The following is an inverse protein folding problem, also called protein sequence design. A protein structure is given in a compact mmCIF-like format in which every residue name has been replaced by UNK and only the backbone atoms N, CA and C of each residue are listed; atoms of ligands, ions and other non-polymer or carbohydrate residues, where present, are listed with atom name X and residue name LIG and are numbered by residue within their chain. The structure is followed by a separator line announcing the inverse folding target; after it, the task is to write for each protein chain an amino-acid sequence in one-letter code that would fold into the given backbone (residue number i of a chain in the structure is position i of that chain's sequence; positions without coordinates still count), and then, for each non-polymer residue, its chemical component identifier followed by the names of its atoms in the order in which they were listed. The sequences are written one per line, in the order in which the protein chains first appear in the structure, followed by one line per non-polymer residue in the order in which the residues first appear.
data_IF_469957631344
#
_entry.id   IF_469957631344
#
_cell.length_a   1.000
_cell.length_b   1.000
_cell.length_c   1.000
_cell.angle_alpha   90.00
_cell.angle_beta   90.00
_cell.angle_gamma   90.00
#
_symmetry.space_group_name_H-M   'P 1'
#
loop_
_entity.id
_entity.type
_entity.pdbx_description
1 polymer ?
#
# COMPACT_ATOMS: atom_id res chain seq x y z
N UNK A 1 -6.52 23.32 -15.02
CA UNK A 1 -5.33 22.93 -15.60
C UNK A 1 -5.38 21.95 -14.46
N UNK A 2 -5.61 21.33 -13.18
CA UNK A 2 -4.78 20.15 -12.82
C UNK A 2 -5.36 18.66 -13.41
N UNK A 3 -6.35 18.88 -14.53
CA UNK A 3 -7.24 17.89 -14.17
C UNK A 3 -6.28 16.79 -15.80
N UNK A 4 -5.15 17.44 -16.39
CA UNK A 4 -4.10 17.03 -17.73
C UNK A 4 -3.13 16.86 -17.54
N UNK A 5 -2.55 16.90 -16.13
CA UNK A 5 -0.84 16.69 -15.80
C UNK A 5 -0.54 15.16 -15.76
N UNK A 6 0.40 14.61 -16.12
CA UNK A 6 0.83 13.41 -16.29
C UNK A 6 1.13 13.35 -14.49
N UNK A 7 0.46 11.90 -14.02
CA UNK A 7 1.01 11.44 -12.68
C UNK A 7 2.63 12.40 -12.06
N UNK A 8 3.64 11.91 -12.80
CA UNK A 8 4.77 12.36 -12.66
C UNK A 8 5.09 13.85 -12.02
N UNK A 9 4.13 14.74 -12.98
CA UNK A 9 4.04 16.08 -12.67
C UNK A 9 3.29 16.29 -11.65
N UNK A 10 2.48 15.94 -11.09
CA UNK A 10 1.41 15.83 -10.17
C UNK A 10 1.97 15.85 -8.81
N UNK A 11 2.42 14.61 -8.79
CA UNK A 11 4.10 14.96 -7.53
C UNK A 11 4.76 15.57 -7.25
N UNK A 12 5.28 16.72 -8.34
CA UNK A 12 6.14 17.73 -8.19
C UNK A 12 5.16 19.01 -7.54
N UNK A 13 4.18 19.25 -8.16
CA UNK A 13 3.35 20.26 -8.36
C UNK A 13 2.20 20.95 -6.98
N UNK A 14 1.55 19.22 -7.04
CA UNK A 14 0.38 19.38 -6.15
C UNK A 14 0.55 19.97 -4.82
N UNK A 15 0.13 20.56 -4.45
CA UNK A 15 -0.24 20.87 -2.56
C UNK A 15 0.87 21.80 -2.18
N UNK A 16 1.21 22.54 -3.25
CA UNK A 16 2.34 23.92 -3.15
C UNK A 16 1.45 24.85 -2.62
N UNK A 17 2.13 25.87 -1.69
CA UNK A 17 1.73 26.97 -1.61
C UNK A 17 1.40 28.16 -2.50
N UNK A 18 0.29 29.36 -2.58
CA UNK A 18 -0.01 30.17 -3.38
C UNK A 18 1.23 30.95 -4.29
N UNK A 19 1.63 30.87 -5.27
CA UNK A 19 1.97 31.36 -6.03
C UNK A 19 2.50 33.04 -5.75
N UNK A 20 2.98 33.66 -4.95
CA UNK A 20 3.03 35.36 -4.44
C UNK A 20 4.27 35.80 -4.65
N UNK A 21 4.76 36.90 -4.81
CA UNK A 21 6.80 37.25 -4.32
C UNK A 21 6.44 36.51 -2.98
N UNK A 22 7.72 36.73 -2.68
CA UNK A 22 8.31 36.75 -1.45
C UNK A 22 7.67 34.63 -0.43
N UNK A 23 6.32 34.41 -1.41
CA UNK A 23 5.80 32.79 -0.39
C UNK A 23 7.00 31.81 -0.61
N UNK A 24 7.18 31.04 -0.11
CA UNK A 24 8.13 29.86 0.35
C UNK A 24 7.51 28.95 -1.08
N UNK A 25 8.35 28.47 -1.37
CA UNK A 25 8.75 27.27 -3.06
C UNK A 25 7.76 26.31 -2.37
N UNK A 26 7.86 25.42 -0.99
CA UNK A 26 7.26 24.45 -0.44
C UNK A 26 6.52 24.50 1.07
N UNK A 27 5.59 23.95 1.13
CA UNK A 27 4.93 24.11 2.20
C UNK A 27 5.93 23.88 3.12
N UNK A 28 5.30 24.45 4.33
CA UNK A 28 5.56 24.01 5.66
C UNK A 28 5.24 23.26 6.85
N UNK A 29 6.16 22.72 7.98
CA UNK A 29 5.17 22.25 8.78
C UNK A 29 4.67 22.87 9.80
N UNK A 30 3.75 22.84 10.35
CA UNK A 30 2.79 23.96 10.87
C UNK A 30 2.33 22.95 12.55
N UNK A 31 3.86 23.51 13.60
CA UNK A 31 3.26 23.02 15.07
C UNK A 31 2.74 23.95 15.81
N UNK A 32 1.26 23.86 15.81
CA UNK A 32 0.41 24.08 16.24
C UNK A 32 -0.99 23.22 17.28
N UNK A 33 -1.62 23.33 17.84
CA UNK A 33 -2.16 22.73 18.50
C UNK A 33 -3.90 23.22 18.63
N UNK A 34 -3.72 24.61 18.60
CA UNK A 34 -4.81 25.72 19.28
C UNK A 34 -4.88 26.81 18.35
N UNK A 35 -5.67 27.28 18.16
CA UNK A 35 -5.96 28.71 16.73
C UNK A 35 -7.00 29.84 17.26
N UNK A 36 -5.97 31.15 16.96
CA UNK A 36 -7.07 32.30 17.83
C UNK A 36 -8.52 31.90 16.90
N UNK A 37 -9.43 32.07 18.08
CA UNK A 37 -11.21 32.14 17.65
C UNK A 37 -11.58 33.07 16.36
N UNK A 38 -12.65 32.16 15.64
CA UNK A 38 -13.27 33.23 14.65
C UNK A 38 -12.54 32.73 13.07
N UNK A 39 -12.20 31.81 12.89
CA UNK A 39 -11.59 31.49 11.67
C UNK A 39 -12.24 29.87 11.87
N UNK A 40 -12.67 29.44 10.78
CA UNK A 40 -13.00 27.56 10.34
C UNK A 40 -11.77 26.70 12.00
N UNK A 41 -10.88 26.86 11.78
CA UNK A 41 -10.02 26.22 12.24
C UNK A 41 -10.35 26.97 13.78
N UNK A 42 -10.46 25.52 14.86
CA UNK A 42 -10.23 26.10 16.59
C UNK A 42 -9.10 25.32 17.38
N UNK A 43 -8.65 24.21 16.68
CA UNK A 43 -8.02 22.72 17.37
C UNK A 43 -7.63 22.07 16.26
N UNK A 44 -6.10 21.95 16.50
CA UNK A 44 -5.35 21.11 16.13
C UNK A 44 -5.56 19.38 15.56
N UNK A 45 -6.62 18.99 16.38
CA UNK A 45 -6.69 17.59 15.69
C UNK A 45 -7.89 17.56 14.92
N UNK A 46 -8.49 18.81 14.21
CA UNK A 46 -9.68 19.12 12.99
C UNK A 46 -8.93 19.32 12.18
N UNK A 47 -7.92 19.57 11.96
CA UNK A 47 -6.85 20.24 10.81
C UNK A 47 -6.02 20.98 10.43
N UNK A 48 -4.86 20.83 9.97
CA UNK A 48 -3.39 21.40 9.90
C UNK A 48 -2.82 21.07 8.52
N UNK A 49 -2.20 22.34 8.19
CA UNK A 49 -1.70 22.72 6.45
C UNK A 49 -0.98 22.03 6.18
N UNK A 50 -0.11 21.14 6.78
CA UNK A 50 0.61 19.79 6.46
C UNK A 50 0.01 18.78 6.34
N UNK A 51 -1.32 18.40 6.71
CA UNK A 51 -2.12 17.58 6.70
C UNK A 51 -2.67 17.68 5.17
N UNK A 52 -3.25 19.06 4.98
CA UNK A 52 -3.76 19.57 3.26
C UNK A 52 -3.29 19.51 2.11
N UNK A 53 -1.99 20.27 2.39
CA UNK A 53 -0.95 19.91 1.26
C UNK A 53 -1.03 17.87 0.80
N UNK A 54 -0.77 17.19 1.78
CA UNK A 54 -0.67 16.17 1.42
C UNK A 54 -1.83 15.38 1.31
N UNK A 55 -3.25 15.40 1.81
CA UNK A 55 -4.22 15.43 1.08
C UNK A 55 -4.56 15.29 0.16
N UNK A 56 -4.31 16.58 -0.71
CA UNK A 56 -4.95 17.36 -1.63
C UNK A 56 -4.31 16.59 -2.96
N UNK A 57 -2.80 16.30 -2.11
CA UNK A 57 -1.99 15.77 -3.57
C UNK A 57 -2.42 14.72 -3.64
N UNK A 58 -2.61 13.80 -2.66
CA UNK A 58 -2.90 12.38 -3.00
C UNK A 58 -4.18 11.90 -3.56
N UNK A 59 -5.53 12.95 -3.08
CA UNK A 59 -6.61 12.91 -3.55
C UNK A 59 -6.71 13.71 -4.94
N UNK A 60 -5.59 14.11 -5.30
CA UNK A 60 -5.21 14.93 -6.95
C UNK A 60 -4.78 13.65 -7.64
N UNK A 61 -3.56 12.38 -7.14
CA UNK A 61 -3.31 11.43 -7.57
C UNK A 61 -4.22 10.37 -8.53
N UNK A 62 -5.48 9.91 -7.49
CA UNK A 62 -6.49 9.17 -7.14
C UNK A 62 -7.28 9.55 -7.86
N UNK A 63 -7.51 10.85 -7.60
CA UNK A 63 -9.32 11.18 -8.35
C UNK A 63 -10.29 11.57 -7.06
N UNK A 64 -9.79 11.77 -5.58
CA UNK A 64 -10.96 12.01 -4.80
C UNK A 64 -10.61 12.76 -4.16
N UNK A 65 -10.84 12.78 -3.04
CA UNK A 65 -10.01 13.68 -1.47
C UNK A 65 -9.68 12.99 -0.19
N UNK A 66 -8.61 13.45 0.16
CA UNK A 66 -7.59 12.42 1.06
C UNK A 66 -7.82 12.90 2.03
N UNK A 67 -7.94 11.91 3.49
CA UNK A 67 -7.55 11.83 4.56
C UNK A 67 -6.56 11.13 5.13
N UNK A 68 -5.30 11.99 5.74
CA UNK A 68 -4.37 11.03 6.23
C UNK A 68 -4.31 10.94 8.03
N UNK A 69 -3.66 9.81 8.05
CA UNK A 69 -3.57 9.01 9.37
C UNK A 69 -2.47 8.91 9.90
N UNK A 70 -2.46 8.88 11.47
CA UNK A 70 -0.69 8.50 12.34
C UNK A 70 0.03 6.86 11.90
N UNK A 71 -1.25 6.30 11.08
CA UNK A 71 -0.63 4.94 10.55
C UNK A 71 -1.29 4.42 9.37
N UNK A 72 -0.83 3.51 8.65
CA UNK A 72 -1.36 2.20 7.48
C UNK A 72 -3.07 1.88 8.39
N UNK A 73 -2.40 1.44 9.65
CA UNK A 73 -3.48 0.36 10.44
C UNK A 73 -4.35 1.01 10.89
N UNK A 74 -3.95 2.55 11.27
CA UNK A 74 -4.83 4.12 11.96
C UNK A 74 -6.09 3.99 10.28
N UNK A 75 -5.85 4.39 9.82
CA UNK A 75 -6.96 4.38 8.58
C UNK A 75 -7.31 2.80 8.20
N UNK A 76 -6.71 1.42 8.07
CA UNK A 76 -7.50 0.06 8.27
C UNK A 76 -8.33 0.54 9.32
N UNK A 77 -8.30 0.80 10.67
CA UNK A 77 -9.48 0.94 11.59
C UNK A 77 -10.36 1.68 11.15
N UNK A 78 -10.33 3.04 10.90
CA UNK A 78 -11.04 3.44 10.58
C UNK A 78 -12.14 3.45 9.15
N UNK A 79 -11.43 2.79 8.20
CA UNK A 79 -12.43 2.02 6.99
C UNK A 79 -13.26 1.17 7.82
N UNK A 80 -12.75 0.17 8.20
CA UNK A 80 -13.52 -1.00 9.11
C UNK A 80 -14.73 -0.94 9.81
N UNK A 81 -14.44 0.95 10.40
CA UNK A 81 -15.09 1.23 11.11
C UNK A 81 -16.31 1.52 10.77
N UNK A 82 -16.82 1.76 9.66
CA UNK A 82 -17.58 2.18 8.60
C UNK A 82 -18.59 0.92 8.29
N UNK A 83 -17.47 -0.35 8.47
CA UNK A 83 -18.80 -1.36 8.92
C UNK A 83 -20.11 -1.14 10.02
N UNK A 84 -21.25 -1.53 9.66
CA UNK A 84 -21.58 -1.69 11.40
C UNK A 84 -22.05 -2.72 12.29
N UNK A 85 -22.45 -2.76 13.18
CA UNK A 85 -22.03 -3.76 14.08
C UNK A 85 -22.76 -5.39 13.66
N UNK A 86 -22.40 -6.39 13.43
CA UNK A 86 -22.96 -7.39 12.88
C UNK A 86 -22.77 -7.47 11.70
N UNK A 87 -22.10 -6.34 10.61
CA UNK A 87 -22.27 -6.41 9.57
C UNK A 87 -21.19 -7.57 8.89
N UNK A 88 -20.90 -7.57 7.16
CA UNK A 88 -19.68 -8.69 7.00
C UNK A 88 -19.07 -8.28 5.98
N UNK A 89 -17.77 -8.68 5.98
CA UNK A 89 -16.73 -8.00 5.56
C UNK A 89 -16.64 -9.34 4.35
N UNK A 90 -16.09 -8.94 3.27
CA UNK A 90 -15.34 -9.98 2.16
C UNK A 90 -13.33 -9.56 2.28
N UNK A 91 -13.02 -10.06 2.53
CA UNK A 91 -11.52 -9.71 1.84
C UNK A 91 -10.61 -11.26 2.02
N UNK A 92 -9.40 -10.51 1.30
CA UNK A 92 -8.22 -11.73 0.79
C UNK A 92 -8.21 -12.46 2.03
N UNK A 93 -7.64 -13.93 1.61
CA UNK A 93 -6.86 -14.81 2.39
C UNK A 93 -5.62 -14.43 2.09
N UNK A 94 -4.71 -13.71 1.81
CA UNK A 94 -3.47 -12.93 1.95
C UNK A 94 -3.23 -11.87 1.85
N UNK A 95 -3.20 -10.87 2.55
CA UNK A 95 -2.98 -9.66 2.74
C UNK A 95 -1.95 -9.39 3.61
N UNK A 96 -1.62 -7.85 3.84
CA UNK A 96 -1.02 -7.16 5.06
C UNK A 96 -1.10 -8.22 6.41
N UNK A 97 -0.24 -8.96 6.85
CA UNK A 97 -1.08 -9.68 8.30
C UNK A 97 -1.54 -8.79 9.40
N UNK A 98 -1.47 -7.67 9.37
CA UNK A 98 -1.80 -6.17 10.44
C UNK A 98 -3.22 -6.84 10.52
N UNK A 99 -3.95 -6.30 8.73
CA UNK A 99 -5.30 -6.15 8.39
C UNK A 99 -5.75 -7.12 8.71
N UNK A 100 -5.56 -8.41 8.44
CA UNK A 100 -5.98 -9.83 8.58
C UNK A 100 -6.17 -9.63 10.63
N UNK A 101 -5.10 -9.47 11.03
CA UNK A 101 -4.83 -9.70 12.44
C UNK A 101 -6.62 -8.63 13.17
N UNK A 102 -6.56 -7.49 12.23
CA UNK A 102 -7.15 -7.14 12.94
C UNK A 102 -9.21 -7.34 12.51
N UNK A 103 -9.52 -7.67 11.35
CA UNK A 103 -10.42 -8.70 11.23
C UNK A 103 -10.76 -9.78 12.42
N UNK A 104 -9.83 -10.68 12.00
CA UNK A 104 -9.70 -11.21 13.09
C UNK A 104 -10.43 -11.06 14.58
N UNK A 105 -9.77 -10.47 15.10
CA UNK A 105 -9.74 -9.90 16.53
C UNK A 105 -11.55 -8.98 16.53
N UNK A 106 -11.80 -8.46 15.47
CA UNK A 106 -13.17 -7.53 15.23
C UNK A 106 -14.43 -8.89 15.03
N UNK A 107 -13.94 -9.89 14.34
CA UNK A 107 -14.50 -11.43 14.32
C UNK A 107 -14.93 -11.95 15.60
N UNK A 108 -13.62 -12.50 16.65
CA UNK A 108 -14.05 -12.82 17.74
C UNK A 108 -14.72 -11.56 18.79
N UNK A 109 -14.60 -10.43 18.41
CA UNK A 109 -15.02 -9.44 19.70
C UNK A 109 -16.76 -9.91 19.01
N UNK A 110 -17.51 -10.84 18.23
CA UNK A 110 -18.34 -10.17 17.91
C UNK A 110 -18.91 -9.12 16.93
N UNK A 111 -18.43 -8.28 16.99
CA UNK A 111 -18.60 -7.15 15.87
C UNK A 111 -18.90 -7.08 14.60
N UNK A 112 -17.97 -8.08 13.80
CA UNK A 112 -18.47 -8.10 12.25
C UNK A 112 -18.56 -10.17 11.99
N UNK A 113 -18.41 -9.81 11.03
CA UNK A 113 -17.68 -11.66 9.72
C UNK A 113 -16.99 -10.85 9.24
N UNK A 114 -16.38 -12.31 8.89
CA UNK A 114 -15.58 -12.29 7.83
C UNK A 114 -15.31 -13.31 6.79
N UNK A 115 -15.21 -13.20 5.82
CA UNK A 115 -14.75 -14.28 4.85
C UNK A 115 -13.63 -14.23 4.09
N UNK A 116 -12.85 -15.17 4.04
CA UNK A 116 -11.12 -15.08 3.52
C UNK A 116 -11.13 -15.82 2.88
N UNK A 117 -11.19 -15.28 0.79
CA UNK A 117 -11.36 -15.91 0.10
C UNK A 117 -9.87 -15.69 -0.74
N UNK A 118 -9.35 -16.57 -2.07
CA UNK A 118 -8.13 -15.95 -2.96
C UNK A 118 -8.49 -14.80 -3.77
N UNK A 119 -8.29 -13.53 -3.79
CA UNK A 119 -8.62 -12.16 -4.34
C UNK A 119 -8.23 -12.50 -6.18
N UNK A 120 -7.31 -13.30 -6.40
CA UNK A 120 -7.53 -13.57 -7.49
C UNK A 120 -8.15 -14.70 -8.64
N UNK A 121 -8.70 -15.29 -7.56
CA UNK A 121 -10.52 -15.89 -7.85
C UNK A 121 -12.00 -15.12 -8.17
N UNK A 122 -11.73 -14.15 -8.90
CA UNK A 122 -13.16 -13.35 -9.30
C UNK A 122 -14.21 -13.93 -9.39
N UNK A 123 -14.40 -15.44 -9.71
CA UNK A 123 -16.15 -15.33 -9.70
C UNK A 123 -16.39 -16.01 -8.16
N UNK A 124 -15.00 -16.69 -7.58
CA UNK A 124 -15.35 -17.18 -5.98
C UNK A 124 -15.64 -15.84 -5.20
N UNK A 125 -14.92 -14.58 -5.44
CA UNK A 125 -15.13 -13.12 -4.76
C UNK A 125 -16.42 -12.64 -5.00
N UNK A 126 -17.30 -12.55 -6.60
CA UNK A 126 -18.03 -12.08 -7.04
C UNK A 126 -19.24 -12.58 -6.65
N UNK A 127 -19.52 -13.81 -5.63
CA UNK A 127 -20.59 -15.42 -5.72
C UNK A 127 -20.32 -14.71 -3.89
N UNK A 128 -19.25 -14.33 -3.12
CA UNK A 128 -19.13 -14.09 -1.48
C UNK A 128 -19.74 -12.69 -1.87
N UNK A 129 -19.63 -11.51 -2.37
CA UNK A 129 -20.04 -10.58 -2.28
C UNK A 129 -21.65 -9.79 -1.90
N UNK A 130 -21.80 -10.78 -2.59
CA UNK A 130 -23.57 -10.71 -1.97
C UNK A 130 -24.20 -10.71 -0.83
N UNK A 131 -24.31 -9.63 -0.31
CA UNK A 131 -24.94 -9.59 0.89
C UNK A 131 -23.52 -9.13 2.23
N UNK A 132 -22.65 -8.72 1.66
CA UNK A 132 -21.68 -8.01 2.26
C UNK A 132 -21.96 -6.77 2.22
N UNK A 133 -21.28 -5.94 3.10
CA UNK A 133 -21.22 -4.98 3.82
C UNK A 133 -20.04 -3.96 2.97
N UNK A 134 -18.55 -5.02 2.69
CA UNK A 134 -17.58 -4.24 2.52
C UNK A 134 -16.70 -5.57 2.14
N UNK A 135 -16.49 -4.96 0.70
CA UNK A 135 -15.38 -5.99 -0.05
C UNK A 135 -14.12 -5.45 -0.07
N UNK A 136 -13.16 -5.74 1.04
CA UNK A 136 -11.73 -5.43 1.22
C UNK A 136 -10.83 -5.92 0.14
N UNK A 137 -10.02 -5.34 -0.76
CA UNK A 137 -8.93 -5.52 -1.71
C UNK A 137 -7.76 -5.11 -1.62
N UNK A 138 -6.74 -6.23 -1.33
CA UNK A 138 -5.44 -5.84 -1.78
C UNK A 138 -5.00 -6.30 -2.82
N UNK A 139 -4.20 -5.39 -3.73
CA UNK A 139 -3.52 -5.93 -5.12
C UNK A 139 -2.51 -5.08 -5.67
N UNK A 140 -1.54 -6.06 -5.59
CA UNK A 140 -1.12 -7.03 -5.66
C UNK A 140 -1.19 -7.22 -3.95
N UNK A 141 -0.90 -8.58 -3.87
CA UNK A 141 -1.35 -9.09 -2.60
C UNK A 141 0.25 -9.05 -1.62
N UNK A 142 0.15 -9.31 -0.48
CA UNK A 142 1.56 -9.20 0.77
C UNK A 142 1.44 -10.20 1.34
N UNK A 143 2.52 -11.15 1.21
CA UNK A 143 3.63 -10.85 0.03
C UNK A 143 3.20 -12.57 -0.73
N UNK A 144 1.76 -12.40 -1.40
CA UNK A 144 1.91 -13.59 -2.43
C UNK A 144 1.50 -13.03 -3.78
N UNK A 145 1.74 -11.68 -3.80
CA UNK A 145 1.75 -11.09 -5.69
C UNK A 145 0.98 -11.22 -5.94
N UNK A 146 -0.50 -11.85 -5.57
CA UNK A 146 -1.84 -12.03 -6.12
C UNK A 146 -1.98 -10.63 -6.83
N UNK A 147 -2.86 -10.69 -8.35
CA UNK A 147 -3.44 -9.83 -8.97
C UNK A 147 -5.00 -9.63 -8.84
N UNK A 148 -5.54 -8.66 -8.49
CA UNK A 148 -7.26 -8.79 -8.04
C UNK A 148 -7.70 -8.23 -9.55
N UNK A 149 -8.66 -8.53 -9.86
CA UNK A 149 -9.70 -8.35 -11.17
C UNK A 149 -10.67 -7.02 -10.46
N UNK A 150 -9.44 -5.77 -10.33
CA UNK A 150 -10.23 -4.72 -9.70
C UNK A 150 -11.35 -4.30 -10.67
N UNK A 151 -11.47 -3.92 -11.74
CA UNK A 151 -13.01 -3.58 -11.79
C UNK A 151 -13.66 -4.57 -11.92
N UNK A 152 -13.81 -5.71 -12.32
CA UNK A 152 -15.19 -6.97 -12.21
C UNK A 152 -15.40 -6.62 -10.99
N UNK A 153 -14.21 -6.71 -9.71
CA UNK A 153 -15.14 -6.84 -8.15
C UNK A 153 -15.44 -5.96 -7.84
N UNK A 154 -15.25 -4.71 -8.73
CA UNK A 154 -16.02 -3.30 -8.34
C UNK A 154 -16.87 -3.26 -8.57
N UNK A 155 -17.13 -3.29 -10.08
CA UNK A 155 -18.63 -3.77 -10.04
C UNK A 155 -19.57 -4.59 -9.39
N UNK A 156 -19.25 -5.80 -8.79
CA UNK A 156 -20.01 -6.42 -8.28
C UNK A 156 -20.17 -6.00 -6.70
N UNK A 157 -19.99 -5.33 -6.15
CA UNK A 157 -19.58 -4.39 -5.35
C UNK A 157 -20.92 -3.66 -5.30
N UNK A 158 -20.50 -2.70 -6.52
CA UNK A 158 -21.87 -2.17 -6.61
C UNK A 158 -23.47 -2.67 -7.08
N UNK A 159 -23.22 -3.75 -7.69
CA UNK A 159 -24.53 -4.02 -7.81
C UNK A 159 -24.86 -4.46 -6.68
N UNK A 160 -24.23 -5.19 -5.21
CA UNK A 160 -24.61 -5.60 -4.29
C UNK A 160 -25.17 -4.42 -3.10
N UNK A 161 -24.56 -3.32 -3.43
CA UNK A 161 -24.37 -2.88 -2.16
C UNK A 161 -23.25 -2.73 -1.29
N UNK A 162 -22.25 -3.56 -1.10
CA UNK A 162 -21.18 -3.18 -0.90
C UNK A 162 -20.39 -2.57 -1.18
N UNK A 163 -19.45 -1.81 -0.01
CA UNK A 163 -18.49 -0.77 -0.27
C UNK A 163 -17.20 -1.29 -0.37
N UNK A 164 -16.44 -0.77 -2.05
CA UNK A 164 -15.23 -1.75 -2.21
C UNK A 164 -14.05 -0.55 -1.64
N UNK A 165 -13.11 -1.43 -1.34
CA UNK A 165 -12.23 -0.85 -0.85
C UNK A 165 -10.44 -1.21 -1.00
N UNK A 166 -9.84 -0.69 -1.74
CA UNK A 166 -8.57 -1.13 -2.22
C UNK A 166 -7.16 -0.43 -1.53
N UNK A 167 -6.50 -1.76 -0.77
CA UNK A 167 -5.29 -1.08 -0.63
C UNK A 167 -4.45 -1.21 -1.41
N UNK A 168 -4.41 0.17 -2.04
CA UNK A 168 -3.54 0.62 -2.87
C UNK A 168 -1.70 0.63 -2.58
N UNK A 169 -1.21 0.64 -1.38
CA UNK A 169 0.30 0.28 -0.82
C UNK A 169 1.36 0.20 -1.54
N UNK A 170 1.13 -0.99 -2.45
CA UNK A 170 2.22 -1.60 -3.26
C UNK A 170 2.17 -1.15 -4.53
N UNK A 171 1.40 -0.96 -5.11
CA UNK A 171 1.21 -0.20 -6.70
C UNK A 171 1.34 1.35 -6.62
N UNK A 172 1.13 1.90 -5.46
CA UNK A 172 0.94 3.32 -5.36
C UNK A 172 -0.09 4.07 -6.60
N UNK A 173 -0.24 5.27 -6.16
CA UNK A 173 -1.63 6.16 -6.99
C UNK A 173 -0.69 6.47 -8.35
N UNK A 174 0.63 5.97 -8.52
CA UNK A 174 1.37 6.16 -9.91
C UNK A 174 1.22 4.87 -10.93
N UNK A 175 1.10 4.13 -10.46
CA UNK A 175 1.13 2.36 -10.97
C UNK A 175 -0.77 2.21 -11.32
N UNK A 176 -1.40 2.61 -10.17
CA UNK A 176 -3.03 2.05 -10.14
C UNK A 176 -3.37 2.73 -9.76
N UNK A 177 -4.50 3.19 -9.94
CA UNK A 177 -5.56 4.49 -9.61
C UNK A 177 -7.17 3.39 -9.75
N UNK A 178 -7.08 2.97 -8.47
CA UNK A 178 -8.32 1.87 -8.03
C UNK A 178 -10.19 2.83 -7.81
N UNK A 179 -9.65 4.21 -8.00
CA UNK A 179 -11.08 4.86 -8.14
C UNK A 179 -11.58 4.77 -9.32
N UNK A 180 -10.53 5.20 -10.04
CA UNK A 180 -10.79 5.24 -11.73
C UNK A 180 -11.46 3.70 -11.96
N UNK A 181 -10.98 2.28 -11.39
CA UNK A 181 -11.46 1.25 -11.72
C UNK A 181 -12.70 1.09 -11.14
N UNK A 182 -13.31 1.94 -10.29
CA UNK A 182 -14.57 1.98 -9.64
C UNK A 182 -14.99 1.52 -8.35
N UNK A 183 -13.64 1.71 -7.45
CA UNK A 183 -13.34 1.32 -6.15
C UNK A 183 -14.37 2.92 -5.89
N UNK A 184 -14.65 2.28 -4.48
CA UNK A 184 -15.09 3.94 -3.59
C UNK A 184 -14.18 4.10 -2.56
N UNK A 185 -13.68 3.41 -2.20
CA UNK A 185 -11.84 3.79 -1.05
C UNK A 185 -10.80 3.23 -1.52
N UNK A 186 -9.75 4.21 -1.56
CA UNK A 186 -8.40 3.65 -1.72
C UNK A 186 -7.64 4.09 -0.42
N UNK A 187 -7.30 3.05 0.20
CA UNK A 187 -6.04 2.92 1.17
C UNK A 187 -4.95 2.94 0.84
N UNK A 188 -3.98 3.78 1.75
CA UNK A 188 -2.49 3.37 1.33
C UNK A 188 -1.61 3.51 2.48
N UNK A 189 -0.95 2.50 3.26
CA UNK A 189 0.06 2.84 4.28
C UNK A 189 1.52 3.98 3.71
N UNK A 190 0.95 5.22 3.66
CA UNK A 190 1.74 6.05 3.29
C UNK A 190 3.70 5.95 3.79
N UNK A 191 3.11 5.15 4.85
CA UNK A 191 4.80 4.93 5.34
C UNK A 191 6.01 4.41 4.36
N UNK A 192 5.01 3.51 3.28
CA UNK A 192 5.98 2.83 2.32
C UNK A 192 6.77 3.88 1.37
N UNK A 193 6.12 3.66 0.00
CA UNK A 193 6.75 4.10 -1.33
C UNK A 193 6.39 5.44 -1.41
N UNK A 194 5.45 5.96 -0.99
CA UNK A 194 4.86 7.51 -0.71
C UNK A 194 5.78 8.25 0.04
N UNK A 195 5.91 8.01 1.09
CA UNK A 195 7.20 8.67 2.22
C UNK A 195 8.59 8.00 1.94
N UNK A 196 8.76 7.02 1.77
CA UNK A 196 10.18 6.34 0.99
C UNK A 196 11.42 6.59 1.20
N UNK A 197 11.49 6.39 2.87
CA UNK A 197 12.61 6.86 3.24
C UNK A 197 13.01 5.94 4.84
N UNK A 198 11.84 5.25 5.12
CA UNK A 198 12.24 4.47 6.15
C UNK A 198 12.07 5.45 7.27
N UNK A 199 11.75 6.24 7.33
CA UNK A 199 11.80 7.70 8.21
C UNK A 199 10.53 7.73 8.86
N UNK A 200 9.41 7.09 8.66
CA UNK A 200 8.13 8.03 8.95
C UNK A 200 6.95 6.94 8.82
N UNK A 201 6.01 6.62 9.62
CA UNK A 201 4.86 6.05 9.66
C UNK A 201 4.02 6.77 9.88
N UNK A 202 3.14 6.49 8.26
CA UNK A 202 1.75 7.57 8.50
C UNK A 202 0.27 6.78 7.39
N UNK A 203 -0.69 6.78 7.89
CA UNK A 203 -1.47 6.29 6.60
C UNK A 203 -2.47 7.35 5.73
N UNK A 204 -3.05 6.90 4.97
CA UNK A 204 -3.89 8.07 4.28
C UNK A 204 -5.30 6.91 3.45
N UNK A 205 -6.34 7.42 3.68
CA UNK A 205 -7.51 7.30 2.27
C UNK A 205 -8.30 8.29 1.96
N UNK A 206 -8.57 7.72 0.34
CA UNK A 206 -9.10 8.27 -0.60
C UNK A 206 -10.47 8.17 -0.86
N UNK A 207 -11.32 8.95 -1.06
CA UNK A 207 -12.35 8.91 -1.73
C UNK A 207 -12.91 9.69 -2.57
N UNK A 208 -13.82 9.64 -3.43
CA UNK A 208 -14.51 10.62 -4.44
C UNK A 208 -15.79 10.89 -3.92
N UNK A 209 -16.50 10.38 -2.93
CA UNK A 209 -17.67 9.88 -2.40
C UNK A 209 -17.73 11.00 -1.52
N UNK A 210 -18.24 11.73 -0.84
CA UNK A 210 -17.92 13.19 -0.02
C UNK A 210 -18.68 12.23 1.38
N UNK A 211 -20.09 11.73 1.48
CA UNK A 211 -20.91 11.57 2.61
C UNK A 211 -19.82 9.98 3.25
N UNK A 212 -18.79 9.34 2.20
CA UNK A 212 -17.47 8.69 3.10
C UNK A 212 -16.42 9.52 3.19
N UNK A 213 -15.78 10.33 2.54
CA UNK A 213 -15.03 11.29 3.09
C UNK A 213 -15.52 12.23 4.62
N UNK A 214 -16.73 12.53 4.44
CA UNK A 214 -17.08 12.81 5.76
C UNK A 214 -16.84 11.96 7.29
N UNK A 215 -17.36 10.73 6.82
CA UNK A 215 -17.70 9.86 7.92
C UNK A 215 -16.09 9.07 7.97
N UNK A 216 -15.45 9.22 7.55
CA UNK A 216 -14.17 8.55 7.24
C UNK A 216 -13.22 9.68 8.30
N UNK A 217 -12.95 11.17 7.69
CA UNK A 217 -12.89 12.47 8.40
C UNK A 217 -13.36 12.26 10.04
N UNK A 218 -14.89 12.18 10.24
CA UNK A 218 -15.31 12.02 11.30
C UNK A 218 -14.43 11.35 12.33
N UNK A 219 -14.08 9.86 11.67
CA UNK A 219 -13.61 8.78 12.99
C UNK A 219 -12.17 9.16 13.02
N UNK A 220 -11.57 9.54 11.85
CA UNK A 220 -9.82 10.48 12.41
C UNK A 220 -10.05 10.98 13.83
N UNK A 221 -11.05 12.53 13.61
CA UNK A 221 -11.01 13.23 14.64
C UNK A 221 -11.39 12.21 15.99
N UNK A 222 -12.97 11.81 16.16
CA UNK A 222 -13.09 11.24 17.04
C UNK A 222 -12.42 10.07 17.58
N UNK A 223 -11.29 9.02 16.65
CA UNK A 223 -10.61 8.19 17.57
C UNK A 223 -8.96 8.45 17.83
N UNK A 224 -8.79 10.07 17.31
CA UNK A 224 -7.79 10.74 17.71
C UNK A 224 -6.77 10.21 16.66
N UNK A 225 -6.78 9.30 15.53
CA UNK A 225 -5.81 9.02 14.66
C UNK A 225 -5.23 9.69 14.14
N UNK A 226 -5.13 11.32 14.28
CA UNK A 226 -4.33 11.73 13.07
C UNK A 226 -2.88 11.75 13.48
N UNK A 227 -2.47 12.45 12.37
CA UNK A 227 -1.00 12.27 12.06
C UNK A 227 -0.08 13.74 12.10
N UNK A 228 1.10 13.60 12.85
CA UNK A 228 1.80 14.70 13.18
C UNK A 228 2.32 15.74 12.28
N UNK A 229 2.26 16.60 12.31
CA UNK A 229 2.44 17.77 11.12
C UNK A 229 4.13 17.41 10.84
N UNK A 230 4.63 16.98 11.39
CA UNK A 230 6.74 16.82 10.71
C UNK A 230 6.05 15.40 9.79
N UNK A 231 5.27 14.12 10.27
CA UNK A 231 5.08 13.15 9.32
C UNK A 231 4.73 13.58 8.08
N UNK A 232 3.59 14.45 8.64
CA UNK A 232 2.62 14.65 6.90
C UNK A 232 3.67 15.39 6.07
N UNK A 233 4.52 16.32 6.43
CA UNK A 233 5.09 17.28 5.53
C UNK A 233 6.23 16.41 5.09
N UNK A 234 6.88 15.30 6.05
CA UNK A 234 8.17 14.06 5.64
C UNK A 234 7.46 13.62 4.32
N UNK A 235 6.05 13.04 4.58
CA UNK A 235 5.55 12.54 3.53
C UNK A 235 4.65 12.94 2.10
N UNK A 236 4.77 14.46 2.48
CA UNK A 236 4.39 15.24 1.07
C UNK A 236 6.22 15.21 0.60
N UNK A 237 7.01 15.65 1.34
CA UNK A 237 8.48 15.78 0.74
C UNK A 237 8.72 14.35 -0.08
N UNK A 238 8.61 13.61 0.66
CA UNK A 238 8.93 12.12 -0.23
C UNK A 238 8.16 11.65 -0.94
N UNK A 239 7.06 11.96 -1.42
CA UNK A 239 6.19 11.99 -2.42
C UNK A 239 6.33 12.86 -3.76
N UNK A 240 7.64 13.96 -3.50
CA UNK A 240 7.56 14.67 -4.34
C UNK A 240 8.98 13.96 -5.34
N UNK A 241 9.69 12.94 -4.78
CA UNK A 241 10.48 11.92 -5.34
C UNK A 241 9.82 10.90 -5.88
N UNK A 242 8.68 10.35 -5.81
CA UNK A 242 8.16 9.39 -5.73
C UNK A 242 8.13 8.69 -7.33
N UNK A 243 7.98 9.55 -8.10
CA UNK A 243 7.92 9.27 -9.93
C UNK A 243 9.45 8.58 -10.19
N UNK A 244 10.36 9.29 -9.65
CA UNK A 244 11.99 8.62 -9.89
C UNK A 244 12.45 7.82 -9.33
N UNK A 245 11.94 7.58 -7.83
CA UNK A 245 11.97 6.15 -7.21
C UNK A 245 11.58 4.81 -7.21
N UNK A 246 10.07 5.05 -8.02
CA UNK A 246 9.40 4.06 -7.78
C UNK A 246 9.95 3.67 -9.54
N UNK A 247 9.96 4.45 -10.69
CA UNK A 247 10.69 3.67 -12.11
C UNK A 247 12.40 3.11 -11.81
N UNK A 248 13.36 3.51 -10.82
CA UNK A 248 14.04 2.68 -10.89
C UNK A 248 14.63 1.50 -9.94
N UNK A 249 13.23 1.41 -8.90
CA UNK A 249 12.93 0.40 -8.06
C UNK A 249 11.92 -0.37 -9.06
N UNK A 250 11.83 -0.37 -9.83
CA UNK A 250 10.51 -1.13 -10.67
C UNK A 250 11.72 -1.67 -11.45
N UNK A 251 12.21 -0.59 -12.43
CA UNK A 251 13.46 -2.03 -13.44
C UNK A 251 14.09 -2.41 -12.67
N UNK A 252 15.21 -2.21 -11.34
CA UNK A 252 15.83 -2.83 -10.78
C UNK A 252 14.79 -4.63 -10.45
N UNK A 253 14.11 -4.03 -9.94
CA UNK A 253 13.01 -5.48 -9.58
C UNK A 253 12.84 -6.17 -11.05
N UNK A 254 12.60 -5.69 -12.13
CA UNK A 254 12.25 -6.39 -13.79
C UNK A 254 13.88 -7.10 -13.87
N UNK A 255 14.58 -6.41 -12.93
CA UNK A 255 15.95 -7.18 -13.48
C UNK A 255 16.33 -8.48 -13.19
N UNK A 256 15.87 -8.22 -11.51
CA UNK A 256 16.43 -9.24 -10.70
C UNK A 256 15.38 -10.58 -10.44
N UNK A 257 14.08 -10.31 -11.00
CA UNK A 257 12.85 -11.59 -11.70
C UNK A 257 13.78 -12.30 -12.55
N UNK A 258 14.17 -11.53 -13.77
CA UNK A 258 14.07 -12.26 -14.80
C UNK A 258 15.66 -13.21 -14.65
N UNK A 259 16.75 -12.74 -13.34
CA UNK A 259 17.29 -13.69 -13.14
C UNK A 259 17.32 -14.58 -12.04
N UNK A 260 16.33 -14.18 -11.30
CA UNK A 260 15.96 -15.47 -10.10
C UNK A 260 15.21 -16.31 -10.65
N UNK A 261 14.48 -15.98 -11.85
CA UNK A 261 13.58 -17.07 -12.55
C UNK A 261 14.59 -18.34 -13.02
N UNK A 262 16.12 -17.87 -13.04
CA UNK A 262 17.05 -18.71 -13.99
C UNK A 262 17.79 -19.11 -12.97
N UNK A 263 18.20 -19.16 -11.57
CA UNK A 263 18.51 -19.12 -10.53
C UNK A 263 18.22 -20.61 -9.98
N UNK A 264 19.17 -21.79 -10.13
CA UNK A 264 18.79 -23.11 -9.60
C UNK A 264 18.32 -23.31 -8.25
N UNK A 265 18.30 -22.56 -7.43
CA UNK A 265 18.19 -22.48 -5.75
C UNK A 265 16.87 -21.69 -5.69
N UNK A 266 16.13 -21.13 -6.70
CA UNK A 266 14.48 -20.58 -7.15
C UNK A 266 13.69 -21.05 -7.22
N UNK A 267 12.94 -21.90 -6.78
CA UNK A 267 12.11 -23.26 -7.74
C UNK A 267 10.38 -21.59 -8.25
N UNK A 268 10.26 -20.92 -7.33
CA UNK A 268 9.16 -20.22 -8.22
C UNK A 268 9.72 -18.36 -7.62
N UNK A 269 9.51 -17.84 -8.56
CA UNK A 269 9.35 -16.14 -8.63
C UNK A 269 7.71 -15.66 -8.94
N UNK A 270 7.75 -15.09 -7.73
CA UNK A 270 5.90 -14.22 -8.08
C UNK A 270 6.18 -12.97 -8.28
N UNK A 271 6.14 -12.10 -9.40
CA UNK A 271 6.06 -11.02 -9.79
C UNK A 271 5.00 -10.24 -11.35
N UNK A 272 4.03 -9.74 -11.25
CA UNK A 272 3.04 -9.51 -11.87
C UNK A 272 3.67 -9.40 -13.62
N UNK A 273 5.02 -8.74 -13.33
CA UNK A 273 6.17 -8.33 -14.02
C UNK A 273 6.50 -9.45 -15.65
N UNK A 274 6.87 -10.36 -14.65
CA UNK A 274 7.22 -11.92 -15.49
C UNK A 274 5.74 -12.25 -16.59
N UNK A 275 5.89 -12.67 -17.61
CA UNK A 275 4.92 -12.72 -18.60
C UNK A 275 4.45 -14.47 -17.96
N UNK A 276 4.32 -15.12 -17.85
CA UNK A 276 4.15 -16.46 -16.94
C UNK A 276 3.75 -16.40 -15.48
N UNK A 277 3.32 -15.19 -14.87
CA UNK A 277 3.21 -14.97 -13.71
C UNK A 277 1.49 -14.74 -13.93
N UNK A 278 1.03 -15.60 -13.02
CA UNK A 278 -0.70 -16.44 -13.44
C UNK A 278 -1.75 -14.59 -13.22
N UNK A 279 -1.20 -13.11 -12.17
CA UNK A 279 -1.54 -12.18 -12.03
C UNK A 279 -1.30 -11.31 -13.12
N UNK A 280 -0.12 -11.54 -14.17
CA UNK A 280 0.81 -10.61 -15.17
C UNK A 280 -0.72 -9.94 -16.62
N UNK A 281 -1.78 -10.77 -16.84
CA UNK A 281 -2.63 -10.47 -17.80
C UNK A 281 -3.64 -9.34 -17.15
N UNK A 282 -3.77 -9.18 -15.80
CA UNK A 282 -4.47 -8.60 -15.00
C UNK A 282 -4.02 -7.26 -14.78
N UNK A 283 -2.26 -7.70 -14.55
CA UNK A 283 -1.59 -6.69 -14.02
C UNK A 283 -1.93 -5.54 -15.39
N UNK A 284 -1.20 -5.65 -16.45
CA UNK A 284 -1.06 -5.01 -18.02
C UNK A 284 -2.58 -4.40 -17.77
N UNK A 285 -3.74 -4.63 -18.09
CA UNK A 285 -4.97 -4.51 -18.23
C UNK A 285 -5.53 -3.03 -16.96
N UNK A 286 -4.77 -3.33 -16.04
CA UNK A 286 -4.78 -1.79 -14.79
C UNK A 286 -3.83 -1.40 -14.19
N UNK A 287 -2.89 -1.61 -14.46
CA UNK A 287 -1.63 -0.67 -13.75
C UNK A 287 -0.68 -0.80 -15.24
N UNK A 288 0.14 0.81 -14.89
CA UNK A 288 1.04 1.14 -16.08
C UNK A 288 2.50 0.76 -15.64
N UNK A 289 2.60 0.03 -14.92
CA UNK A 289 3.59 -0.85 -14.54
C UNK A 289 3.28 -1.85 -13.46
N UNK A 290 4.78 -2.89 -13.03
CA UNK A 290 4.35 -4.20 -12.08
C UNK A 290 4.79 -3.96 -10.67
N UNK A 291 4.95 -2.53 -9.99
CA UNK A 291 6.31 -2.56 -9.31
C UNK A 291 6.97 -2.77 -8.37
N UNK A 292 7.82 -2.67 -7.30
CA UNK A 292 9.33 -2.71 -7.16
C UNK A 292 9.21 -3.94 -5.93
N UNK A 293 8.31 -4.96 -5.53
CA UNK A 293 7.67 -5.94 -4.69
C UNK A 293 7.88 -7.42 -5.50
N UNK A 294 8.68 -8.15 -4.94
CA UNK A 294 8.59 -9.32 -5.77
C UNK A 294 8.89 -10.77 -4.32
N UNK A 295 8.36 -11.73 -4.76
CA UNK A 295 8.41 -12.87 -3.65
C UNK A 295 9.43 -13.87 -4.12
N UNK A 296 10.21 -14.45 -3.84
CA UNK A 296 10.45 -15.77 -4.01
C UNK A 296 10.21 -17.53 -3.11
N UNK A 297 10.47 -18.37 -3.82
CA UNK A 297 10.06 -19.31 -2.95
C UNK A 297 11.59 -20.30 -3.20
N UNK A 298 11.92 -21.14 -2.13
CA UNK A 298 13.53 -21.58 -2.52
C UNK A 298 13.34 -23.31 -2.01
N UNK A 299 12.13 -24.07 -2.50
CA UNK A 299 11.89 -25.35 -2.81
C UNK A 299 12.14 -26.01 -1.51
N UNK A 300 10.73 -25.20 -0.47
CA UNK A 300 10.54 -26.09 0.94
C UNK A 300 11.37 -25.79 2.04
N UNK A 301 12.57 -25.06 2.04
CA UNK A 301 13.42 -24.76 3.15
C UNK A 301 13.34 -24.04 3.81
N UNK A 302 12.44 -23.74 5.35
CA UNK A 302 11.91 -22.18 5.84
C UNK A 302 13.49 -21.94 6.18
N UNK A 303 14.17 -22.78 6.80
CA UNK A 303 15.75 -22.53 7.78
C UNK A 303 16.68 -22.27 6.64
N UNK A 304 16.48 -22.60 4.92
CA UNK A 304 17.43 -22.12 4.29
C UNK A 304 17.04 -21.09 3.74
N UNK A 305 16.18 -20.35 3.67
CA UNK A 305 15.70 -19.20 3.20
C UNK A 305 15.45 -18.12 4.24
N UNK A 306 16.00 -18.37 5.42
CA UNK A 306 16.07 -17.50 6.70
C UNK A 306 17.77 -17.41 6.45
N UNK A 307 18.30 -18.54 6.37
CA UNK A 307 19.54 -18.32 6.41
C UNK A 307 20.28 -17.38 5.33
N UNK A 308 19.66 -17.20 4.23
CA UNK A 308 19.60 -16.53 2.85
C UNK A 308 19.53 -15.28 3.36
N UNK A 309 18.61 -14.87 3.75
CA UNK A 309 18.06 -13.51 4.92
C UNK A 309 19.39 -12.96 5.51
N UNK A 310 19.90 -13.89 6.12
CA UNK A 310 20.95 -13.08 7.18
C UNK A 310 22.40 -13.64 6.77
N UNK A 311 22.47 -13.92 5.28
CA UNK A 311 23.91 -14.09 4.85
C UNK A 311 24.16 -12.74 3.72
N UNK A 312 22.73 -11.75 3.71
CA UNK A 312 22.83 -10.67 2.62
C UNK A 312 23.96 -9.55 3.53
N UNK A 313 24.39 -8.42 3.09
CA UNK A 313 24.99 -7.42 3.36
C UNK A 313 24.62 -6.30 2.81
N UNK A 314 24.63 -6.42 1.61
CA UNK A 314 24.05 -5.01 0.85
C UNK A 314 22.00 -5.25 1.05
N UNK A 315 21.38 -6.24 0.84
CA UNK A 315 19.99 -6.43 1.36
C UNK A 315 20.05 -6.18 2.99
N UNK A 316 18.79 -5.35 3.40
CA UNK A 316 18.62 -5.37 4.96
C UNK A 316 17.80 -5.98 5.28
N UNK A 317 18.18 -7.08 5.95
CA UNK A 317 17.34 -8.34 6.70
C UNK A 317 16.35 -7.57 7.88
N UNK A 318 15.04 -6.97 7.31
CA UNK A 318 14.02 -6.18 8.24
C UNK A 318 12.85 -6.53 7.30
N UNK A 319 11.96 -6.37 8.28
CA UNK A 319 10.38 -5.66 8.01
C UNK A 319 10.21 -4.19 7.06
N UNK A 320 9.14 -4.20 6.77
CA UNK A 320 8.66 -2.77 5.94
C UNK A 320 9.53 -2.83 4.26
N UNK A 321 8.94 -2.16 3.68
CA UNK A 321 9.36 -2.50 2.07
C UNK A 321 9.34 -0.13 1.35
N UNK A 322 9.38 -0.41 0.48
CA UNK A 322 9.36 0.80 -0.39
C UNK A 322 9.76 1.63 0.14
N UNK A 323 11.01 1.77 0.93
CA UNK A 323 12.74 2.57 0.84
C UNK A 323 13.56 3.16 0.00
N UNK A 324 14.01 3.51 0.35
CA UNK A 324 15.05 3.86 -1.20
C UNK A 324 16.34 2.48 -0.75
N UNK A 325 16.49 2.05 0.01
CA UNK A 325 16.99 1.17 0.38
C UNK A 325 16.36 -0.35 -0.29
N UNK A 326 17.24 -1.42 -0.03
CA UNK A 326 16.51 -2.76 -0.28
C UNK A 326 16.31 -3.28 0.60
N UNK A 327 15.11 -4.35 0.92
CA UNK A 327 15.27 -5.10 1.84
C UNK A 327 14.59 -6.14 1.33
N UNK A 328 14.90 -7.41 2.73
CA UNK A 328 14.15 -8.84 2.24
C UNK A 328 13.84 -9.48 3.55
N UNK A 329 13.03 -10.14 3.55
CA UNK A 329 11.93 -10.66 4.34
C UNK A 329 11.82 -12.15 4.13
N UNK A 330 12.18 -13.01 5.11
CA UNK A 330 11.26 -14.74 5.01
C UNK A 330 9.98 -14.41 6.12
N UNK A 331 8.84 -14.01 4.97
CA UNK A 331 7.85 -13.82 5.96
C UNK A 331 7.11 -14.82 7.23
N UNK A 332 7.42 -16.09 6.89
CA UNK A 332 6.60 -17.19 8.04
C UNK A 332 7.70 -16.84 8.99
N UNK A 333 8.68 -16.36 9.35
CA UNK A 333 9.52 -16.18 10.23
C UNK A 333 8.20 -15.31 11.44
N UNK A 334 7.17 -14.69 11.03
CA UNK A 334 6.02 -13.96 11.62
C UNK A 334 4.88 -15.12 12.09
N UNK A 335 4.92 -15.33 13.14
CA UNK A 335 4.17 -16.62 14.02
C UNK A 335 2.17 -15.59 13.20
N UNK A 336 2.41 -14.75 12.90
CA UNK A 336 0.72 -13.84 12.63
C UNK A 336 1.07 -14.09 10.90
N UNK A 337 2.16 -14.58 9.90
CA UNK A 337 1.82 -14.98 9.12
C UNK A 337 0.77 -16.18 8.80
N UNK A 338 0.12 -15.84 7.97
CA UNK A 338 -0.89 -17.38 7.60
C UNK A 338 -0.41 -18.42 6.76
N UNK A 339 -0.81 -19.02 7.40
CA UNK A 339 -0.07 -20.67 7.07
C UNK A 339 -0.02 -21.40 5.41
N UNK A 340 -0.70 -20.54 4.86
CA UNK A 340 -0.90 -20.83 3.63
C UNK A 340 0.11 -19.64 3.03
N UNK A 341 0.66 -19.09 3.08
CA UNK A 341 2.09 -18.95 2.59
C UNK A 341 3.37 -19.82 2.70
N UNK A 342 4.10 -19.79 1.79
CA UNK A 342 4.58 -21.12 1.98
C UNK A 342 6.39 -20.71 3.06
N UNK A 343 7.08 -21.58 3.86
CA UNK A 343 7.82 -21.65 4.82
C UNK A 343 8.87 -20.97 4.02
N UNK A 344 9.33 -21.30 2.76
CA UNK A 344 10.51 -20.50 2.20
C UNK A 344 10.49 -19.59 1.73
N UNK A 345 9.30 -18.46 1.71
CA UNK A 345 8.64 -17.74 0.97
C UNK A 345 9.72 -16.24 1.39
N UNK A 346 10.26 -15.80 0.47
CA UNK A 346 11.16 -13.91 1.01
C UNK A 346 10.33 -13.47 0.14
N UNK A 347 9.95 -12.04 0.44
CA UNK A 347 9.93 -10.78 -0.32
C UNK A 347 10.99 -10.23 -0.09
N UNK A 348 10.91 -9.61 -1.20
CA UNK A 348 12.05 -8.84 -1.49
C UNK A 348 11.47 -7.48 -1.91
N UNK A 349 12.08 -6.53 -1.24
CA UNK A 349 11.16 -4.98 -1.67
C UNK A 349 12.71 -4.29 -1.87
N UNK A 350 12.39 -3.93 -3.52
CA UNK A 350 13.96 -3.49 -4.29
C UNK A 350 14.12 -2.17 -3.93
N UNK A 351 14.96 -1.80 -3.83
CA UNK A 351 14.98 -0.24 -3.18
C UNK A 351 16.07 0.17 -5.07
N UNK A 352 16.39 1.49 -4.80
CA UNK A 352 17.36 2.30 -6.13
C UNK A 352 18.81 2.21 -5.92
N UNK A 353 19.62 1.07 -5.71
CA UNK A 353 20.82 1.04 -5.49
C UNK A 353 20.94 0.32 -7.17
N UNK A 354 22.34 0.32 -7.11
CA UNK A 354 22.78 -0.41 -8.72
C UNK A 354 22.58 -1.67 -8.60
N UNK A 355 21.59 -2.26 -9.93
CA UNK A 355 21.22 -3.20 -9.71
C UNK A 355 22.21 -4.98 -9.98
N UNK A 356 23.34 -4.36 -10.77
CA UNK A 356 24.36 -5.67 -10.62
C UNK A 356 24.76 -6.37 -9.24
N UNK A 357 24.92 -4.97 -7.76
CA UNK A 357 25.67 -4.81 -6.62
C UNK A 357 24.48 -5.76 -6.17
N UNK A 358 22.65 -5.44 -6.23
CA UNK A 358 22.27 -6.38 -5.46
C UNK A 358 21.99 -7.62 -5.95
N UNK A 359 21.85 -7.90 -7.16
CA UNK A 359 22.13 -8.88 -7.77
C UNK A 359 23.27 -9.99 -7.01
N UNK A 360 24.58 -9.13 -7.45
CA UNK A 360 25.65 -9.89 -6.67
C UNK A 360 25.36 -10.33 -5.00
N UNK A 361 24.76 -9.32 -4.14
CA UNK A 361 25.34 -9.81 -3.11
C UNK A 361 24.12 -10.99 -2.60
N UNK A 362 22.92 -10.46 -3.43
CA UNK A 362 21.84 -11.76 -3.37
C UNK A 362 22.13 -13.27 -3.71
N UNK A 363 22.45 -13.47 -5.13
CA UNK A 363 23.14 -14.67 -5.63
C UNK A 363 24.05 -14.48 -5.00
N UNK A 364 25.30 -14.52 -4.03
CA UNK A 364 26.30 -15.20 -3.11
C UNK A 364 25.45 -15.59 -1.76
N UNK A 365 24.35 -14.63 -1.27
CA UNK A 365 23.66 -15.53 -0.27
C UNK A 365 23.27 -16.54 -0.92
N UNK A 366 22.38 -16.47 -1.68
CA UNK A 366 21.71 -17.76 -2.60
C UNK A 366 22.67 -19.67 -2.42
N UNK A 367 23.68 -18.57 -2.39
CA UNK A 367 25.27 -20.29 -3.08
C UNK A 367 25.75 -20.42 -1.78
N UNK A 368 25.92 -19.58 -0.49
CA UNK A 368 26.82 -19.52 0.73
C UNK A 368 25.74 -19.72 1.63
N UNK A 369 24.30 -19.70 1.82
CA UNK A 369 23.59 -19.86 2.91
C UNK A 369 23.79 -21.52 2.98
N UNK A 370 24.62 -22.30 3.14
CA UNK A 370 24.42 -24.02 3.96
C UNK A 370 24.04 -24.24 4.98
#
# INVERSE_FOLDING_TARGET
MASDLDPSTVVVHAGRPERVPNAPVGESPVFSSTYVAGGDRGYGRFGNDAWTALEETLGQLEGGRGVTFASGMAAVAAVCDLVPVGGRIVAPQHAYSGVLALLDQQAEAGRLTVDRLNIADTEAVVQAVTGADMLWIESPTNPAMEVADIPALAAAGRQTGATVVVDNTFATPLLQQPLSLGADIVMHSATKFISGHSDVVLGAVITADDDLWTAIELRRRSLGAIPGPMEAWLGLRGLRTLALRLERAQSNAAFLAERLLRHPRVSRVRYPGLPDDPGHARAVAQMSGFGAILSIELGGDGDYAQRVCECTELWVHATSLGGVESMLERRRRWPIEVPTIPEDLIRLAVGIEHPDDLWADLERALKTAT
#
